data_IF_384242716922
#
_entry.id   IF_384242716922
#
_cell.length_a   1.000
_cell.length_b   1.000
_cell.length_c   1.000
_cell.angle_alpha   90.00
_cell.angle_beta   90.00
_cell.angle_gamma   90.00
#
_symmetry.space_group_name_H-M   'P 1'
#
loop_
_entity.id
_entity.type
_entity.pdbx_description
1 polymer ?
#
# COMPACT_ATOMS: atom_id res chain seq x y z
N UNK A 1 -2.34 -18.05 11.91
CA UNK A 1 -0.70 -18.00 11.05
C UNK A 1 -1.59 -18.11 9.06
N UNK A 2 -1.49 -17.53 8.37
CA UNK A 2 -1.40 -17.40 6.90
C UNK A 2 -0.97 -18.84 6.53
N UNK A 3 -1.62 -19.16 5.39
CA UNK A 3 -0.70 -20.30 5.52
C UNK A 3 -0.13 -20.45 4.02
N UNK A 4 1.02 -21.32 4.24
CA UNK A 4 1.92 -20.67 2.84
C UNK A 4 1.10 -21.41 1.28
N UNK A 5 0.94 -20.34 0.51
CA UNK A 5 0.26 -21.20 -0.64
C UNK A 5 1.06 -22.00 -1.49
N UNK A 6 2.21 -22.30 -1.47
CA UNK A 6 2.65 -23.82 -1.56
C UNK A 6 2.57 -25.42 -0.60
N UNK A 7 1.81 -24.94 -0.16
CA UNK A 7 1.72 -26.08 1.47
C UNK A 7 0.05 -26.56 0.67
N UNK A 8 0.03 -27.99 0.49
CA UNK A 8 -1.37 -28.23 -0.05
C UNK A 8 -2.51 -28.41 1.02
N UNK A 9 -3.85 -27.39 1.22
CA UNK A 9 -4.26 -27.58 2.39
C UNK A 9 -4.63 -28.85 2.57
N UNK A 10 -4.71 -30.01 1.56
CA UNK A 10 -5.12 -31.34 2.40
C UNK A 10 -4.04 -32.22 2.95
N UNK A 11 -3.10 -32.06 2.64
CA UNK A 11 -1.77 -33.44 2.89
C UNK A 11 -0.22 -32.60 3.27
N UNK A 12 -0.95 -30.95 3.56
CA UNK A 12 0.41 -30.38 3.81
C UNK A 12 1.90 -30.46 2.98
N UNK A 13 1.88 -31.37 1.85
CA UNK A 13 2.78 -31.32 1.11
C UNK A 13 3.14 -30.28 0.10
N UNK A 14 4.38 -30.14 -0.67
CA UNK A 14 4.48 -29.41 -1.00
C UNK A 14 3.62 -29.25 -2.98
N UNK A 15 3.22 -27.72 -3.52
CA UNK A 15 2.29 -27.68 -4.49
C UNK A 15 3.24 -26.69 -5.52
N UNK A 16 3.31 -27.31 -7.13
CA UNK A 16 3.74 -26.50 -8.07
C UNK A 16 2.73 -25.79 -8.99
N UNK A 17 2.91 -24.55 -9.04
CA UNK A 17 1.92 -23.60 -10.80
C UNK A 17 2.35 -24.81 -11.54
N UNK A 18 1.05 -24.53 -12.46
CA UNK A 18 0.74 -25.80 -13.55
C UNK A 18 0.12 -24.73 -14.31
N UNK A 19 0.15 -24.64 -15.73
CA UNK A 19 -0.91 -24.45 -16.71
C UNK A 19 -1.69 -25.34 -17.32
N UNK A 20 -3.17 -25.02 -17.19
CA UNK A 20 -4.37 -26.05 -18.27
C UNK A 20 -4.70 -25.15 -19.17
N UNK A 21 -4.69 -25.57 -20.56
CA UNK A 21 -6.30 -25.38 -21.57
C UNK A 21 -7.35 -25.68 -20.72
N UNK A 22 -8.09 -24.76 -20.75
CA UNK A 22 -9.81 -24.94 -20.61
C UNK A 22 -9.72 -24.08 -22.02
N UNK A 23 -11.48 -24.84 -22.19
CA UNK A 23 -11.96 -24.89 -23.06
C UNK A 23 -13.51 -24.44 -22.95
N UNK A 24 -13.78 -22.92 -23.34
CA UNK A 24 -15.47 -22.56 -23.03
C UNK A 24 -16.27 -22.36 -24.31
N UNK A 25 -17.49 -22.91 -24.32
CA UNK A 25 -18.37 -23.41 -25.60
C UNK A 25 -19.77 -22.21 -25.13
N UNK A 26 -20.31 -21.90 -26.00
CA UNK A 26 -21.39 -20.97 -26.33
C UNK A 26 -21.83 -21.11 -27.73
N UNK A 27 -22.83 -21.63 -28.05
CA UNK A 27 -23.29 -21.38 -29.39
C UNK A 27 -22.69 -21.08 -30.66
N UNK A 28 -22.18 -23.02 -30.77
CA UNK A 28 -21.10 -23.07 -31.56
C UNK A 28 -20.00 -21.89 -32.03
N UNK A 29 -19.29 -21.42 -30.86
CA UNK A 29 -18.22 -20.34 -30.57
C UNK A 29 -17.68 -21.12 -29.34
N UNK A 30 -16.27 -20.82 -29.43
CA UNK A 30 -15.33 -21.90 -28.39
C UNK A 30 -14.28 -20.64 -28.40
N UNK A 31 -14.00 -20.62 -26.84
CA UNK A 31 -12.76 -20.01 -26.42
C UNK A 31 -12.00 -20.64 -25.51
N UNK A 32 -11.01 -20.61 -25.65
CA UNK A 32 -9.80 -21.83 -25.11
C UNK A 32 -8.57 -20.63 -24.16
N UNK A 33 -8.99 -21.07 -22.82
CA UNK A 33 -8.00 -20.42 -21.99
C UNK A 33 -6.82 -21.26 -21.44
N UNK A 34 -5.80 -20.86 -21.16
CA UNK A 34 -4.77 -21.61 -20.25
C UNK A 34 -4.97 -20.71 -19.21
N UNK A 35 -5.09 -21.66 -18.00
CA UNK A 35 -5.59 -21.32 -16.66
C UNK A 35 -4.43 -21.76 -16.06
N UNK A 36 -3.56 -21.39 -14.93
CA UNK A 36 -2.99 -21.31 -13.85
C UNK A 36 -3.85 -22.02 -12.51
N UNK A 37 -2.92 -23.47 -11.87
CA UNK A 37 -3.44 -23.63 -10.67
C UNK A 37 -2.77 -24.11 -10.29
N UNK A 38 -2.58 -24.70 -8.57
CA UNK A 38 -1.60 -25.66 -7.79
C UNK A 38 -1.79 -26.71 -7.85
N UNK A 39 -0.85 -27.59 -7.93
CA UNK A 39 -0.87 -28.84 -8.53
C UNK A 39 -0.49 -29.29 -6.96
N UNK A 40 -0.90 -30.30 -6.39
CA UNK A 40 -0.10 -31.33 -5.63
C UNK A 40 0.20 -32.55 -6.13
N UNK A 41 2.10 -32.94 -6.10
CA UNK A 41 1.66 -34.05 -6.81
C UNK A 41 1.64 -35.05 -5.59
N UNK A 42 1.37 -35.41 -4.39
CA UNK A 42 0.98 -36.34 -3.22
C UNK A 42 0.03 -36.46 -3.47
N UNK A 43 -1.00 -35.87 -3.24
CA UNK A 43 -2.43 -35.65 -3.35
C UNK A 43 -3.46 -35.55 -4.53
N UNK A 44 -2.65 -35.14 -5.91
CA UNK A 44 -3.39 -34.72 -6.80
C UNK A 44 -4.15 -33.72 -6.51
N UNK A 45 -4.64 -32.94 -5.95
CA UNK A 45 -5.31 -32.13 -5.33
C UNK A 45 -5.05 -30.74 -6.56
N UNK A 46 -5.55 -30.34 -6.92
CA UNK A 46 -5.74 -28.80 -7.77
C UNK A 46 -6.53 -27.57 -7.37
N UNK A 47 -6.11 -26.81 -7.11
CA UNK A 47 -6.65 -25.53 -6.63
C UNK A 47 -6.15 -24.47 -8.02
N UNK A 48 -7.30 -24.28 -8.76
CA UNK A 48 -7.08 -22.81 -9.67
C UNK A 48 -6.67 -21.63 -9.07
N UNK A 49 -6.17 -20.80 -9.48
CA UNK A 49 -5.72 -19.60 -8.56
C UNK A 49 -6.81 -18.18 -8.68
N UNK A 50 -7.60 -18.46 -9.40
CA UNK A 50 -8.99 -18.13 -9.10
C UNK A 50 -10.43 -18.70 -9.24
N UNK A 51 -11.19 -18.41 -9.12
CA UNK A 51 -12.55 -18.88 -9.17
C UNK A 51 -12.90 -19.27 -10.48
N UNK A 52 -13.89 -20.59 -10.75
CA UNK A 52 -13.96 -20.74 -11.94
C UNK A 52 -14.82 -19.81 -12.59
N UNK A 53 -15.40 -18.70 -11.94
CA UNK A 53 -16.60 -18.18 -12.59
C UNK A 53 -15.75 -16.98 -12.94
N UNK A 54 -14.64 -16.91 -12.69
CA UNK A 54 -13.48 -15.40 -13.04
C UNK A 54 -13.01 -15.90 -14.53
N UNK A 55 -12.52 -16.81 -14.72
CA UNK A 55 -12.22 -17.44 -16.24
C UNK A 55 -13.44 -17.71 -17.03
N UNK A 56 -14.73 -17.90 -16.30
CA UNK A 56 -15.73 -18.23 -17.20
C UNK A 56 -16.53 -16.26 -17.82
N UNK A 57 -16.31 -15.40 -17.08
CA UNK A 57 -16.71 -14.44 -17.99
C UNK A 57 -16.01 -13.75 -18.44
N UNK A 58 -14.57 -14.11 -17.96
CA UNK A 58 -13.81 -13.50 -19.44
C UNK A 58 -13.90 -14.52 -20.78
N UNK A 59 -14.13 -15.74 -20.86
CA UNK A 59 -14.17 -16.40 -21.64
C UNK A 59 -16.07 -15.67 -22.36
N UNK A 60 -16.77 -15.74 -21.44
CA UNK A 60 -18.36 -14.68 -22.10
C UNK A 60 -18.02 -13.72 -22.55
N UNK A 61 -17.53 -13.01 -22.22
CA UNK A 61 -16.91 -11.63 -23.01
C UNK A 61 -16.30 -11.81 -24.55
N UNK A 62 -15.71 -12.64 -24.35
CA UNK A 62 -15.01 -13.19 -25.77
C UNK A 62 -15.80 -14.00 -26.68
N UNK A 63 -16.42 -14.87 -25.99
CA UNK A 63 -17.52 -15.59 -26.58
C UNK A 63 -18.49 -14.74 -27.61
N UNK A 64 -19.08 -13.56 -26.94
CA UNK A 64 -19.87 -12.59 -27.46
C UNK A 64 -19.42 -11.53 -28.45
N UNK A 65 -18.03 -11.66 -28.72
CA UNK A 65 -17.40 -11.38 -29.81
C UNK A 65 -17.14 -11.73 -30.91
N UNK A 66 -17.31 -13.21 -30.50
CA UNK A 66 -17.00 -14.09 -32.02
C UNK A 66 -17.85 -14.28 -33.29
N UNK A 67 -18.15 -14.53 -34.05
CA UNK A 67 -18.89 -14.86 -35.00
C UNK A 67 -19.53 -16.69 -34.90
N UNK A 68 -20.76 -17.15 -35.43
CA UNK A 68 -20.86 -18.42 -35.56
C UNK A 68 -19.57 -19.28 -36.23
N UNK A 69 -19.31 -20.77 -35.60
CA UNK A 69 -17.86 -21.16 -35.91
C UNK A 69 -16.68 -20.80 -35.67
N UNK A 70 -16.74 -19.46 -35.11
CA UNK A 70 -15.64 -19.25 -34.76
C UNK A 70 -14.55 -19.76 -33.37
N UNK A 71 -12.87 -19.74 -33.08
CA UNK A 71 -12.08 -20.21 -32.32
C UNK A 71 -11.22 -18.96 -32.04
N UNK A 72 -11.79 -18.58 -30.66
CA UNK A 72 -10.41 -17.92 -30.01
C UNK A 72 -9.70 -18.94 -28.89
N UNK A 73 -8.28 -18.15 -28.94
CA UNK A 73 -7.32 -18.38 -27.85
C UNK A 73 -7.33 -17.41 -27.26
N UNK A 74 -7.22 -17.19 -26.18
CA UNK A 74 -6.80 -16.25 -25.16
C UNK A 74 -5.47 -17.03 -24.46
N UNK A 75 -4.19 -16.63 -24.66
CA UNK A 75 -2.96 -17.12 -24.74
C UNK A 75 -2.41 -15.89 -24.12
N UNK A 76 -2.30 -15.79 -22.85
CA UNK A 76 -1.34 -15.04 -21.58
C UNK A 76 -0.21 -14.92 -22.30
N UNK A 77 0.65 -14.01 -22.71
CA UNK A 77 1.98 -14.57 -22.98
C UNK A 77 2.93 -14.52 -22.07
N UNK A 78 3.15 -15.69 -21.92
CA UNK A 78 4.23 -17.15 -20.98
C UNK A 78 5.35 -17.00 -22.10
N UNK A 79 5.91 -15.75 -22.06
CA UNK A 79 7.37 -16.62 -22.81
C UNK A 79 7.91 -17.77 -22.09
N UNK A 80 8.25 -19.34 -22.62
CA UNK A 80 9.20 -19.82 -22.37
C UNK A 80 10.60 -19.76 -21.95
N UNK A 81 10.57 -18.87 -21.06
CA UNK A 81 12.08 -18.68 -21.06
C UNK A 81 11.96 -19.66 -19.70
N UNK A 82 13.59 -20.18 -19.61
CA UNK A 82 14.01 -21.67 -19.16
C UNK A 82 14.36 -20.17 -17.68
N UNK A 83 14.24 -21.35 -16.67
CA UNK A 83 14.48 -20.96 -15.40
C UNK A 83 16.09 -20.62 -15.35
N UNK A 84 16.52 -19.29 -14.92
CA UNK A 84 17.67 -18.83 -14.71
C UNK A 84 18.14 -18.73 -13.39
N UNK A 85 19.91 -19.52 -13.69
CA UNK A 85 19.99 -19.53 -12.31
C UNK A 85 21.13 -19.06 -12.23
N UNK A 86 21.24 -18.40 -11.10
CA UNK A 86 21.99 -17.12 -10.43
C UNK A 86 22.98 -17.47 -9.16
N UNK A 87 23.12 -19.18 -9.24
CA UNK A 87 24.26 -19.40 -8.43
C UNK A 87 25.11 -18.75 -7.92
N UNK A 88 25.83 -18.17 -9.13
CA UNK A 88 27.14 -17.30 -8.73
C UNK A 88 27.49 -16.28 -8.24
N UNK A 89 26.34 -15.37 -8.27
CA UNK A 89 25.90 -14.15 -7.30
C UNK A 89 26.10 -14.98 -5.71
N UNK A 90 25.68 -16.08 -5.38
CA UNK A 90 25.81 -16.66 -3.79
C UNK A 90 25.09 -15.81 -3.21
N UNK A 91 24.14 -15.42 -3.52
CA UNK A 91 22.80 -15.06 -2.19
C UNK A 91 22.34 -16.44 -2.17
N UNK A 92 21.38 -16.37 -1.20
CA UNK A 92 20.47 -17.17 -0.86
C UNK A 92 19.01 -17.36 -1.11
N UNK A 93 18.51 -17.61 -2.18
CA UNK A 93 17.37 -17.59 -2.29
C UNK A 93 16.81 -19.50 -2.71
N UNK A 94 15.46 -18.98 -3.10
CA UNK A 94 14.84 -20.46 -3.46
C UNK A 94 13.43 -19.94 -4.41
N UNK A 95 13.63 -21.39 -5.33
CA UNK A 95 12.46 -20.57 -6.30
C UNK A 95 11.14 -21.01 -5.86
N UNK A 96 10.95 -21.56 -4.75
CA UNK A 96 9.97 -21.19 -3.93
C UNK A 96 9.38 -20.34 -3.54
N UNK A 97 10.39 -19.20 -3.15
CA UNK A 97 10.21 -18.02 -2.38
C UNK A 97 9.86 -17.00 -3.50
N UNK A 98 9.73 -17.01 -4.61
CA UNK A 98 8.42 -16.30 -5.79
C UNK A 98 6.87 -16.65 -5.48
N UNK A 99 6.87 -17.27 -4.91
CA UNK A 99 5.30 -17.31 -4.29
C UNK A 99 5.01 -16.45 -2.75
N UNK A 100 6.11 -15.74 -2.60
CA UNK A 100 6.22 -14.97 -1.34
C UNK A 100 5.13 -13.87 -1.25
N UNK A 101 5.50 -13.19 -3.43
CA UNK A 101 4.89 -11.99 -3.60
C UNK A 101 3.63 -12.73 -4.23
N UNK A 102 2.73 -11.60 -3.39
CA UNK A 102 1.24 -11.23 -3.38
C UNK A 102 1.27 -10.92 -4.91
N UNK A 103 0.37 -11.91 -5.79
CA UNK A 103 -0.39 -11.58 -7.01
C UNK A 103 1.22 -12.33 -8.26
N UNK A 104 2.41 -12.56 -7.73
CA UNK A 104 2.93 -13.20 -8.92
C UNK A 104 3.06 -14.57 -8.92
N UNK A 105 2.87 -14.81 -10.43
CA UNK A 105 2.48 -15.74 -10.67
C UNK A 105 3.14 -16.25 -12.28
N UNK A 106 4.05 -15.96 -11.97
CA UNK A 106 4.93 -16.47 -13.83
C UNK A 106 5.92 -17.66 -13.48
N UNK A 107 5.09 -18.51 -14.11
CA UNK A 107 5.78 -19.93 -14.43
C UNK A 107 7.59 -19.75 -14.59
N UNK A 108 7.61 -18.98 -15.54
CA UNK A 108 8.80 -19.23 -16.39
C UNK A 108 9.75 -17.76 -16.13
N UNK A 109 9.33 -16.76 -14.89
CA UNK A 109 10.18 -15.82 -14.45
C UNK A 109 10.77 -15.97 -13.37
N UNK A 110 11.19 -17.83 -12.76
CA UNK A 110 11.27 -17.68 -11.34
C UNK A 110 12.18 -17.83 -10.86
N UNK A 111 13.50 -17.79 -12.23
CA UNK A 111 14.63 -17.29 -11.66
C UNK A 111 14.96 -15.86 -11.39
N UNK A 112 14.70 -15.35 -12.29
CA UNK A 112 14.76 -13.80 -12.80
C UNK A 112 14.02 -13.44 -11.60
N UNK A 113 12.41 -13.32 -11.12
CA UNK A 113 11.59 -12.99 -10.68
C UNK A 113 11.88 -13.27 -8.86
N UNK A 114 12.75 -13.85 -8.48
CA UNK A 114 12.61 -14.55 -7.34
C UNK A 114 13.51 -13.84 -6.37
N UNK A 115 12.54 -13.47 -5.48
CA UNK A 115 13.26 -12.51 -4.60
C UNK A 115 14.06 -12.69 -3.40
N UNK A 116 14.96 -11.43 -3.13
CA UNK A 116 16.25 -12.00 -2.14
C UNK A 116 15.68 -10.91 -1.23
N UNK A 117 15.65 -10.90 0.11
CA UNK A 117 15.21 -10.44 0.99
C UNK A 117 16.41 -9.56 1.79
N UNK A 118 16.60 -8.75 2.05
CA UNK A 118 17.58 -7.82 3.12
C UNK A 118 16.82 -7.07 4.23
N UNK A 119 17.82 -6.99 5.21
CA UNK A 119 17.03 -6.24 6.06
C UNK A 119 17.16 -4.66 6.41
N UNK A 120 16.31 -3.73 6.89
CA UNK A 120 16.40 -2.71 6.64
C UNK A 120 17.50 -1.61 7.10
N UNK A 121 18.38 -2.15 7.91
CA UNK A 121 19.51 -1.98 8.35
C UNK A 121 20.68 -1.52 6.89
N UNK A 122 20.45 -2.16 6.05
CA UNK A 122 20.79 -1.67 4.70
C UNK A 122 20.77 -0.34 3.57
N UNK A 123 19.15 0.10 4.25
CA UNK A 123 18.93 1.57 3.81
C UNK A 123 19.83 2.52 4.98
N UNK A 124 19.50 2.29 6.39
CA UNK A 124 20.18 3.13 7.25
C UNK A 124 21.92 2.99 7.11
N UNK A 125 22.41 2.76 6.99
CA UNK A 125 23.87 2.28 6.39
C UNK A 125 24.34 2.81 5.11
N UNK A 126 23.67 3.21 4.29
CA UNK A 126 23.66 3.97 2.75
C UNK A 126 23.39 5.47 3.19
N UNK A 127 22.18 5.51 4.36
CA UNK A 127 21.78 6.76 4.40
C UNK A 127 22.21 7.32 5.49
N UNK A 128 22.96 6.93 5.87
CA UNK A 128 23.95 7.59 7.40
C UNK A 128 25.46 7.59 7.12
N UNK A 129 25.82 7.24 5.68
CA UNK A 129 26.93 7.31 4.28
C UNK A 129 27.69 8.65 4.10
N UNK A 130 28.43 9.34 4.67
CA UNK A 130 28.33 10.54 3.84
C UNK A 130 28.41 10.81 2.29
N UNK A 131 29.03 9.59 1.61
CA UNK A 131 29.14 9.62 0.08
C UNK A 131 27.85 8.77 -0.47
N UNK A 132 26.54 8.46 0.21
CA UNK A 132 25.26 7.75 -0.22
C UNK A 132 24.21 9.04 0.04
N UNK A 133 23.13 8.46 -0.71
CA UNK A 133 21.85 9.23 -0.08
C UNK A 133 20.98 8.04 -0.69
N UNK A 134 19.85 7.76 0.15
CA UNK A 134 18.80 7.22 0.04
C UNK A 134 17.87 7.82 -0.29
N UNK A 135 16.78 7.69 -1.51
CA UNK A 135 15.70 8.30 -1.64
C UNK A 135 14.87 7.32 -2.16
N UNK A 136 13.34 7.64 -1.49
CA UNK A 136 12.51 6.98 -2.05
C UNK A 136 11.27 7.70 -2.87
N UNK A 137 10.54 7.12 -3.78
CA UNK A 137 9.95 7.32 -4.73
C UNK A 137 8.32 7.08 -4.34
N UNK A 138 8.57 6.05 -4.03
CA UNK A 138 7.04 5.61 -3.10
C UNK A 138 7.06 4.64 -2.46
N UNK A 139 5.77 4.26 -1.65
CA UNK A 139 5.97 3.30 -0.45
C UNK A 139 6.76 2.28 -1.05
N UNK A 140 6.84 1.93 -1.74
CA UNK A 140 7.41 0.86 -2.27
C UNK A 140 9.18 0.68 -3.21
N UNK A 141 9.59 2.46 -3.74
CA UNK A 141 10.69 2.08 -4.82
C UNK A 141 11.50 3.15 -4.09
N UNK A 142 12.76 2.92 -4.07
CA UNK A 142 13.59 4.10 -4.34
C UNK A 142 14.78 3.75 -4.77
N UNK A 143 16.27 4.65 -4.55
CA UNK A 143 17.00 4.29 -4.73
C UNK A 143 18.65 4.91 -3.74
N UNK A 144 19.53 4.54 -4.47
CA UNK A 144 20.58 4.48 -3.49
C UNK A 144 21.71 5.21 -4.39
N UNK A 145 21.88 6.76 -4.11
CA UNK A 145 23.07 7.16 -5.32
C UNK A 145 24.34 7.42 -4.48
N UNK A 146 25.54 7.15 -5.66
CA UNK A 146 26.49 7.41 -4.69
C UNK A 146 26.96 8.78 -5.32
N UNK A 147 27.42 9.74 -4.88
CA UNK A 147 27.82 11.43 -5.21
C UNK A 147 27.02 11.41 -6.47
N UNK A 148 25.43 11.57 -6.17
CA UNK A 148 24.83 11.94 -7.09
C UNK A 148 24.46 11.04 -8.17
N UNK A 149 25.08 10.49 -8.41
CA UNK A 149 24.51 9.07 -9.57
C UNK A 149 24.39 8.04 -9.25
N UNK A 150 23.19 7.50 -9.50
CA UNK A 150 22.28 5.91 -9.22
C UNK A 150 22.53 5.10 -9.34
N UNK A 151 23.45 4.24 -7.90
CA UNK A 151 24.35 3.27 -8.14
C UNK A 151 23.28 1.85 -7.83
N UNK A 152 22.13 2.10 -7.24
CA UNK A 152 21.69 1.12 -6.93
C UNK A 152 19.85 0.97 -7.44
N UNK A 153 19.45 0.79 -8.09
CA UNK A 153 17.66 0.82 -7.88
C UNK A 153 16.85 -0.32 -6.93
N UNK A 154 16.11 -0.30 -6.61
CA UNK A 154 15.05 -1.17 -6.11
C UNK A 154 13.99 -0.87 -5.87
N UNK A 155 12.90 -1.80 -6.42
CA UNK A 155 11.30 -1.90 -5.40
C UNK A 155 11.98 -2.53 -4.30
N UNK A 156 11.01 -1.55 -3.38
CA UNK A 156 10.68 -2.49 -1.72
C UNK A 156 9.64 -3.13 -1.57
N UNK A 157 9.93 -4.25 -1.29
CA UNK A 157 9.24 -4.67 -0.62
C UNK A 157 9.23 -4.66 0.88
N UNK A 158 8.74 -3.87 1.50
CA UNK A 158 8.90 -3.50 2.74
C UNK A 158 7.56 -4.40 3.41
N UNK A 159 7.55 -5.37 3.97
CA UNK A 159 6.47 -5.77 4.54
C UNK A 159 6.51 -5.20 5.63
N UNK A 160 5.25 -5.37 6.54
CA UNK A 160 5.07 -5.62 8.08
C UNK A 160 6.20 -6.00 8.65
N UNK A 161 7.11 -7.09 8.39
CA UNK A 161 8.28 -7.98 8.67
C UNK A 161 9.21 -6.93 8.55
N UNK A 162 9.72 -5.79 8.23
CA UNK A 162 10.37 -4.60 7.89
C UNK A 162 11.67 -5.36 7.15
N UNK A 163 11.32 -5.98 6.02
CA UNK A 163 12.17 -6.71 4.30
C UNK A 163 11.84 -5.77 3.57
N UNK A 164 13.09 -5.51 2.85
CA UNK A 164 13.22 -5.28 1.84
C UNK A 164 13.63 -6.56 0.74
N UNK A 165 13.03 -6.10 -0.47
CA UNK A 165 13.81 -7.16 -1.26
C UNK A 165 14.31 -6.95 -2.88
N UNK A 166 15.23 -7.46 -3.51
CA UNK A 166 15.19 -7.49 -4.78
C UNK A 166 15.43 -8.43 -5.64
N UNK A 167 15.14 -8.59 -6.63
CA UNK A 167 14.49 -9.06 -7.71
C UNK A 167 16.09 -10.15 -7.49
N UNK A 168 16.16 -11.12 -8.13
CA UNK A 168 17.67 -11.85 -8.21
C UNK A 168 18.27 -11.60 -9.13
N UNK A 169 17.53 -11.51 -10.32
CA UNK A 169 17.75 -11.57 -11.91
C UNK A 169 18.41 -9.44 -12.10
N UNK A 170 17.74 -8.49 -11.48
CA UNK A 170 17.79 -7.22 -11.19
C UNK A 170 19.30 -7.14 -10.57
N UNK A 171 19.40 -8.20 -9.51
CA UNK A 171 20.54 -8.28 -8.66
C UNK A 171 21.77 -8.89 -9.45
N UNK A 172 21.70 -9.96 -10.39
CA UNK A 172 22.62 -9.49 -11.71
C UNK A 172 23.09 -8.88 -12.96
N UNK A 173 21.82 -8.23 -12.93
CA UNK A 173 21.90 -7.00 -13.76
C UNK A 173 23.07 -6.19 -13.41
N UNK A 174 22.31 -5.22 -12.17
CA UNK A 174 23.14 -4.29 -11.58
C UNK A 174 24.74 -4.60 -10.94
N UNK A 175 25.15 -5.59 -10.71
CA UNK A 175 26.56 -5.89 -10.25
C UNK A 175 27.42 -5.58 -11.42
N UNK A 176 28.13 -4.67 -11.27
CA UNK A 176 29.78 -4.26 -11.83
C UNK A 176 30.41 -4.08 -10.97
N UNK A 177 30.26 -4.11 -9.75
CA UNK A 177 31.62 -4.54 -8.42
C UNK A 177 31.17 -5.00 -7.26
N UNK A 178 31.82 -6.56 -7.53
CA UNK A 178 31.73 -7.57 -6.26
C UNK A 178 31.98 -6.93 -4.94
N UNK A 179 32.62 -5.81 -4.64
CA UNK A 179 32.46 -5.26 -3.49
C UNK A 179 31.42 -4.85 -2.73
N UNK A 180 29.81 -4.79 -3.15
CA UNK A 180 28.85 -4.33 -3.43
C UNK A 180 28.32 -5.56 -2.86
N UNK A 181 28.72 -6.43 -3.88
CA UNK A 181 27.45 -7.92 -3.72
C UNK A 181 28.50 -8.24 -2.36
N UNK A 182 29.26 -8.53 -1.57
CA UNK A 182 30.08 -8.14 -1.02
C UNK A 182 29.15 -7.93 0.41
N UNK A 183 28.92 -6.58 0.45
CA UNK A 183 28.17 -6.03 1.39
C UNK A 183 27.08 -6.48 1.34
N UNK A 184 25.76 -6.05 0.41
CA UNK A 184 24.74 -6.82 0.48
C UNK A 184 24.25 -7.99 1.45
N UNK A 185 25.08 -8.89 0.76
CA UNK A 185 24.98 -10.37 1.17
C UNK A 185 24.52 -10.09 3.04
N UNK A 186 25.54 -9.10 3.59
CA UNK A 186 25.98 -9.18 5.10
C UNK A 186 24.57 -8.34 5.50
N UNK A 187 23.15 -8.09 4.45
CA UNK A 187 22.10 -7.39 5.17
C UNK A 187 21.52 -8.65 4.70
N UNK A 188 21.66 -9.83 4.13
CA UNK A 188 20.72 -10.72 3.96
C UNK A 188 19.62 -11.73 4.73
N UNK A 189 18.45 -11.55 4.67
CA UNK A 189 17.37 -11.67 5.88
C UNK A 189 17.22 -13.36 5.27
N UNK A 190 15.95 -13.68 5.72
CA UNK A 190 15.48 -14.97 5.53
C UNK A 190 14.03 -13.95 4.73
N UNK A 191 13.81 -14.79 3.59
CA UNK A 191 12.49 -14.59 2.88
C UNK A 191 11.46 -14.89 3.43
N UNK A 192 10.74 -14.31 3.61
CA UNK A 192 9.50 -14.12 3.71
C UNK A 192 7.88 -13.50 3.02
N UNK A 193 6.74 -13.90 3.56
CA UNK A 193 5.72 -13.82 2.84
C UNK A 193 5.36 -12.05 2.63
N UNK A 194 5.62 -11.07 1.62
CA UNK A 194 5.07 -10.10 1.25
C UNK A 194 3.70 -9.99 1.75
N UNK A 195 3.48 -8.90 2.32
CA UNK A 195 2.35 -8.51 2.67
C UNK A 195 2.38 -6.81 2.21
N UNK A 196 3.11 -6.31 1.18
CA UNK A 196 2.74 -5.44 0.24
C UNK A 196 2.01 -5.58 -0.78
N UNK A 197 1.40 -4.85 -1.92
CA UNK A 197 0.80 -4.73 -2.77
C UNK A 197 1.36 -4.29 -4.09
N UNK A 198 2.72 -4.06 -3.80
CA UNK A 198 3.74 -2.93 -4.57
C UNK A 198 3.94 -3.36 -5.59
N UNK A 199 4.11 -4.88 -6.42
CA UNK A 199 4.33 -5.24 -7.60
C UNK A 199 3.42 -5.25 -8.29
N UNK A 200 1.78 -5.09 -8.01
CA UNK A 200 0.60 -5.59 -8.56
C UNK A 200 0.75 -4.62 -9.60
N UNK A 201 1.12 -3.42 -9.34
CA UNK A 201 0.67 -2.51 -10.15
C UNK A 201 2.16 -2.53 -11.48
N UNK A 202 3.07 -2.70 -11.13
CA UNK A 202 3.54 -2.86 -12.16
C UNK A 202 4.12 -4.08 -12.63
N UNK A 203 3.89 -5.09 -12.29
CA UNK A 203 4.36 -6.43 -13.08
C UNK A 203 2.76 -7.20 -13.38
N UNK A 204 1.58 -6.71 -12.68
CA UNK A 204 0.43 -7.19 -13.07
C UNK A 204 -0.51 -5.77 -13.97
N UNK A 205 0.03 -5.33 -14.40
CA UNK A 205 -1.03 -4.32 -15.57
C UNK A 205 -0.25 -5.25 -17.20
N UNK A 206 0.76 -5.96 -16.89
CA UNK A 206 1.44 -6.98 -17.70
C UNK A 206 0.75 -8.77 -17.69
N UNK A 207 0.22 -9.08 -16.16
CA UNK A 207 -0.46 -9.95 -16.28
C UNK A 207 -1.95 -10.12 -16.02
N UNK A 208 -2.49 -10.82 -17.09
CA UNK A 208 -4.38 -10.20 -17.13
C UNK A 208 -5.24 -11.52 -16.33
N UNK A 209 -4.18 -12.12 -15.13
CA UNK A 209 -4.20 -12.51 -14.01
C UNK A 209 -4.65 -11.90 -12.83
N UNK A 210 -4.03 -10.70 -12.79
CA UNK A 210 -4.11 -10.01 -11.42
C UNK A 210 -5.48 -9.36 -11.85
N UNK A 211 -6.28 -9.30 -10.88
CA UNK A 211 -7.26 -8.58 -10.46
C UNK A 211 -7.24 -7.82 -9.04
N UNK A 212 -7.61 -6.97 -9.39
CA UNK A 212 -7.47 -6.37 -7.98
C UNK A 212 -7.31 -6.76 -6.34
N UNK A 213 -8.30 -7.51 -6.61
CA UNK A 213 -8.56 -8.67 -5.95
C UNK A 213 -7.93 -10.00 -5.28
N UNK A 214 -6.70 -9.62 -5.93
CA UNK A 214 -5.33 -10.69 -5.46
C UNK A 214 -4.49 -10.05 -4.37
N UNK A 215 -4.54 -8.53 -4.31
CA UNK A 215 -3.82 -7.72 -3.26
C UNK A 215 -4.45 -7.61 -1.99
N UNK A 216 -3.87 -8.04 -0.67
CA UNK A 216 -4.68 -7.23 0.79
C UNK A 216 -4.63 -5.71 0.21
N UNK A 217 -6.13 -5.47 1.24
CA UNK A 217 -6.23 -3.88 1.30
C UNK A 217 -5.18 -3.33 1.47
N UNK A 218 -5.11 -1.93 0.55
CA UNK A 218 -4.10 -0.89 0.57
C UNK A 218 -3.37 -0.61 1.72
N UNK A 219 -2.26 -0.19 1.96
CA UNK A 219 -1.94 0.61 3.39
C UNK A 219 -2.55 1.00 3.29
N UNK A 220 -2.76 1.36 4.77
CA UNK A 220 -4.06 2.39 5.47
C UNK A 220 -3.62 4.16 4.81
N UNK A 221 -1.97 4.24 4.81
CA UNK A 221 -1.77 5.67 4.09
C UNK A 221 -2.00 5.54 3.00
N UNK A 222 -2.16 5.37 1.83
CA UNK A 222 -2.86 4.93 0.83
C UNK A 222 -4.13 4.97 0.73
N UNK A 223 -4.91 4.22 1.75
CA UNK A 223 -6.18 4.38 2.20
C UNK A 223 -7.08 5.66 2.57
N UNK A 224 -6.10 6.36 2.96
CA UNK A 224 -6.04 7.87 3.94
C UNK A 224 -6.22 8.48 2.94
N UNK A 225 -5.50 8.73 1.32
CA UNK A 225 -5.27 9.63 0.56
C UNK A 225 -6.48 9.35 -0.28
N UNK A 226 -6.93 8.65 -0.57
CA UNK A 226 -8.04 7.70 -1.44
C UNK A 226 -9.51 7.89 -0.45
N UNK A 227 -9.59 8.14 0.39
CA UNK A 227 -10.69 8.45 1.04
C UNK A 227 -10.63 9.93 1.72
N UNK A 228 -9.80 10.61 1.20
CA UNK A 228 -9.75 12.01 1.25
C UNK A 228 -9.85 12.97 -0.20
N UNK A 229 -9.61 12.12 -1.06
CA UNK A 229 -10.08 12.41 -2.19
C UNK A 229 -11.68 12.09 -2.54
N UNK A 230 -12.45 11.01 -2.24
CA UNK A 230 -13.78 10.31 -2.07
C UNK A 230 -14.66 11.33 -1.05
N UNK A 231 -13.98 12.21 -0.03
CA UNK A 231 -14.99 13.06 0.70
C UNK A 231 -14.79 14.61 0.10
N UNK A 232 -13.66 14.43 -0.20
CA UNK A 232 -13.56 16.33 -1.42
C UNK A 232 -14.83 16.30 -2.30
N UNK A 233 -14.53 15.09 -3.13
CA UNK A 233 -15.79 14.52 -4.34
C UNK A 233 -17.17 15.05 -3.28
N UNK A 234 -16.93 14.00 -2.23
CA UNK A 234 -18.44 14.55 -1.57
C UNK A 234 -18.91 15.64 -1.62
N UNK A 235 -18.04 16.48 -0.24
CA UNK A 235 -18.31 17.48 0.02
C UNK A 235 -18.60 19.02 -1.14
N UNK A 236 -17.96 18.71 -2.40
CA UNK A 236 -18.13 19.30 -3.58
C UNK A 236 -19.72 18.99 -4.31
N UNK A 237 -19.97 18.21 -3.99
CA UNK A 237 -21.54 17.72 -4.46
C UNK A 237 -22.73 18.59 -3.68
N UNK A 238 -22.06 17.86 -1.81
CA UNK A 238 -23.16 18.12 -0.91
C UNK A 238 -23.03 19.45 -0.71
N UNK A 239 -21.88 20.57 -0.46
CA UNK A 239 -21.96 21.14 0.08
C UNK A 239 -21.62 22.74 -1.28
N UNK A 240 -21.24 22.78 -2.38
CA UNK A 240 -19.82 22.99 -3.58
C UNK A 240 -18.93 23.65 -3.29
N UNK A 241 -18.21 22.62 -2.38
CA UNK A 241 -16.94 23.01 -2.32
C UNK A 241 -16.15 22.10 -1.72
N UNK A 242 -14.80 21.61 -2.26
CA UNK A 242 -14.08 20.37 -1.51
C UNK A 242 -13.46 21.20 -0.28
N UNK A 243 -13.71 19.74 0.75
CA UNK A 243 -12.87 20.32 2.24
C UNK A 243 -11.44 20.79 1.88
N UNK A 244 -10.87 20.50 0.97
CA UNK A 244 -9.23 20.57 1.29
C UNK A 244 -8.97 20.97 -0.03
N UNK A 245 -7.50 22.20 -0.49
CA UNK A 245 -7.08 23.13 -1.48
C UNK A 245 -6.69 22.02 -2.65
N UNK A 246 -6.00 20.51 -1.74
CA UNK A 246 -4.82 20.00 -2.36
C UNK A 246 -5.39 18.96 -3.39
N UNK A 247 -4.80 18.31 -4.77
CA UNK A 247 -5.38 17.34 -5.05
C UNK A 247 -4.39 16.27 -5.01
N UNK A 248 -5.06 15.02 -5.38
CA UNK A 248 -4.55 13.72 -4.77
C UNK A 248 -3.07 13.42 -5.58
N UNK A 249 -2.95 14.09 -6.57
CA UNK A 249 -1.35 14.00 -7.50
C UNK A 249 -0.41 14.41 -6.99
N UNK A 250 -0.90 16.02 -6.14
CA UNK A 250 0.16 16.05 -4.90
C UNK A 250 0.53 15.65 -4.29
N UNK A 251 -0.11 14.80 -3.52
CA UNK A 251 -0.08 14.12 -2.31
C UNK A 251 1.23 13.35 -2.68
N UNK A 252 1.25 12.47 -3.08
CA UNK A 252 2.61 11.40 -3.19
C UNK A 252 3.95 11.78 -3.23
N UNK A 253 4.29 13.43 -3.97
CA UNK A 253 5.17 13.81 -3.84
C UNK A 253 5.36 14.68 -2.54
N UNK A 254 4.66 15.04 -1.68
CA UNK A 254 4.77 15.52 -0.57
C UNK A 254 5.18 14.50 0.89
N UNK A 255 4.35 13.59 1.02
CA UNK A 255 4.15 12.72 1.72
C UNK A 255 5.20 11.46 1.65
N UNK A 256 5.94 11.27 2.48
CA UNK A 256 6.64 9.24 2.82
C UNK A 256 6.31 9.22 4.04
N UNK A 257 5.81 7.99 4.24
CA UNK A 257 5.96 6.79 5.14
C UNK A 257 7.32 6.91 5.95
N UNK A 258 6.93 6.66 7.51
CA UNK A 258 8.01 6.11 7.72
C UNK A 258 9.03 4.73 7.34
N UNK A 259 9.69 4.57 6.75
CA UNK A 259 10.12 3.32 6.44
C UNK A 259 11.17 2.88 7.46
N UNK A 260 12.11 3.20 8.01
CA UNK A 260 12.75 3.03 9.01
C UNK A 260 12.24 4.00 10.27
N UNK A 261 11.85 2.75 11.40
CA UNK A 261 11.14 3.39 12.56
C UNK A 261 12.31 4.73 13.48
N UNK A 262 12.78 5.19 12.64
CA UNK A 262 13.48 6.38 13.07
C UNK A 262 12.84 7.54 13.09
N UNK A 263 13.29 8.01 14.68
CA UNK A 263 11.77 8.90 15.77
C UNK A 263 12.39 10.53 13.83
N UNK A 264 13.09 11.53 13.35
CA UNK A 264 13.49 11.95 12.19
C UNK A 264 11.87 11.38 11.14
N UNK A 265 12.30 10.38 10.77
CA UNK A 265 11.24 9.84 9.48
C UNK A 265 9.46 10.37 10.57
N UNK A 266 9.43 9.43 11.44
CA UNK A 266 8.31 9.60 12.18
C UNK A 266 7.46 10.90 12.35
N UNK A 267 8.51 11.86 13.06
CA UNK A 267 8.24 13.20 12.84
C UNK A 267 8.00 14.28 11.82
N UNK A 268 8.43 13.67 10.30
CA UNK A 268 8.02 14.21 8.92
C UNK A 268 7.20 13.57 8.87
N UNK A 269 7.04 12.50 8.91
CA UNK A 269 5.56 11.80 8.52
C UNK A 269 4.42 12.72 8.50
N UNK A 270 4.37 13.14 10.25
CA UNK A 270 3.23 13.99 11.26
C UNK A 270 2.89 15.53 10.31
N UNK A 271 4.74 15.89 10.17
CA UNK A 271 4.27 17.30 9.58
C UNK A 271 3.78 17.03 7.88
N UNK A 272 4.12 15.78 7.10
CA UNK A 272 3.63 16.04 5.73
C UNK A 272 1.96 15.75 5.85
N UNK A 273 1.66 14.62 6.84
CA UNK A 273 0.25 14.67 7.08
C UNK A 273 -0.57 16.20 7.58
N UNK A 274 0.01 16.74 8.53
CA UNK A 274 -0.52 17.99 9.29
C UNK A 274 -0.94 19.08 8.04
N UNK A 275 -0.12 18.85 7.40
CA UNK A 275 -0.19 19.85 5.69
C UNK A 275 -0.87 19.24 5.06
N UNK A 276 -1.22 18.14 4.59
CA UNK A 276 -2.05 17.94 3.48
C UNK A 276 -3.81 17.44 3.81
N UNK A 277 -3.95 17.24 5.56
CA UNK A 277 -5.16 17.15 6.00
C UNK A 277 -5.55 17.84 6.80
N UNK A 278 -4.47 19.07 7.14
CA UNK A 278 -5.19 19.92 8.29
C UNK A 278 -4.84 21.40 7.74
N UNK A 279 -3.69 21.54 7.40
CA UNK A 279 -3.81 22.98 6.81
C UNK A 279 -4.18 23.47 5.57
N UNK A 280 -4.16 22.49 4.57
CA UNK A 280 -4.96 22.16 3.20
C UNK A 280 -6.77 23.12 3.54
N UNK A 281 -7.68 22.39 4.66
CA UNK A 281 -8.46 22.74 5.02
C UNK A 281 -9.39 23.93 4.43
N UNK A 282 -10.27 24.24 3.61
CA UNK A 282 -11.23 25.19 3.05
C UNK A 282 -12.11 25.86 4.23
N UNK A 283 -11.23 26.43 5.10
CA UNK A 283 -11.78 27.30 6.92
C UNK A 283 -12.68 28.44 6.04
N UNK A 284 -12.56 29.30 4.74
CA UNK A 284 -13.38 30.04 4.56
C UNK A 284 -14.51 29.52 4.52
N UNK A 285 -15.04 28.92 3.51
CA UNK A 285 -16.13 27.87 2.78
C UNK A 285 -16.99 27.44 4.06
N UNK A 286 -15.88 26.28 5.08
CA UNK A 286 -17.09 25.94 6.53
C UNK A 286 -17.33 27.45 7.39
N UNK A 287 -16.46 28.25 7.27
CA UNK A 287 -17.51 29.12 8.00
C UNK A 287 -18.50 29.93 7.54
N UNK A 288 -18.22 30.04 6.24
CA UNK A 288 -19.58 30.51 5.50
C UNK A 288 -20.66 29.21 5.54
N UNK A 289 -20.55 28.32 5.64
CA UNK A 289 -21.39 27.56 5.78
C UNK A 289 -21.72 27.42 7.22
N UNK A 290 -21.26 27.52 7.96
CA UNK A 290 -21.85 27.38 9.40
C UNK A 290 -22.59 28.60 10.19
N UNK A 291 -22.39 30.22 9.36
CA UNK A 291 -23.12 30.80 9.56
C UNK A 291 -24.11 31.03 8.84
N UNK A 292 -23.71 30.44 7.22
CA UNK A 292 -25.51 29.96 6.36
C UNK A 292 -26.66 29.37 7.43
N UNK A 293 -26.31 28.49 7.96
CA UNK A 293 -26.67 27.85 9.26
C UNK A 293 -26.96 28.33 10.68
N UNK A 294 -26.92 29.56 10.85
CA UNK A 294 -27.08 30.48 12.03
C UNK A 294 -26.54 30.39 13.07
N UNK A 295 -25.15 30.28 12.56
CA UNK A 295 -24.09 30.37 14.13
C UNK A 295 -23.50 31.50 14.32
N UNK A 296 -23.42 32.06 15.30
CA UNK A 296 -22.06 33.09 16.17
C UNK A 296 -21.73 33.59 15.03
N UNK A 297 -21.43 34.30 14.42
CA UNK A 297 -20.42 35.19 13.27
C UNK A 297 -19.47 35.38 14.27
N UNK A 298 -19.30 35.96 15.37
CA UNK A 298 -17.84 36.05 15.89
C UNK A 298 -17.11 35.01 16.56
N UNK A 299 -18.40 34.19 17.64
CA UNK A 299 -17.65 32.82 17.58
C UNK A 299 -17.48 32.37 16.70
N UNK A 300 -17.34 31.57 14.94
CA UNK A 300 -17.12 31.25 14.16
C UNK A 300 -15.71 32.13 13.49
N UNK A 301 -15.86 33.32 13.45
CA UNK A 301 -14.28 34.15 12.69
C UNK A 301 -13.13 33.43 13.65
N UNK A 302 -13.13 33.70 15.32
CA UNK A 302 -12.34 33.20 15.93
C UNK A 302 -11.84 32.07 15.82
N UNK A 303 -12.69 30.98 15.67
CA UNK A 303 -12.13 29.00 14.84
C UNK A 303 -10.82 29.19 14.33
N UNK A 304 -10.02 28.41 14.66
CA UNK A 304 -8.57 27.98 13.77
C UNK A 304 -9.36 26.45 13.31
N UNK A 305 -8.57 26.24 12.24
CA UNK A 305 -8.88 24.93 11.02
C UNK A 305 -10.05 23.77 11.82
N UNK A 306 -8.93 23.27 12.93
CA UNK A 306 -9.83 21.87 13.35
C UNK A 306 -10.59 22.02 14.26
N UNK A 307 -11.01 23.81 14.72
CA UNK A 307 -12.23 23.65 15.46
C UNK A 307 -13.42 23.87 14.61
N UNK A 308 -13.03 24.60 13.47
CA UNK A 308 -13.68 24.80 12.46
C UNK A 308 -14.56 23.61 11.81
N UNK A 309 -14.04 22.43 11.86
CA UNK A 309 -14.38 21.51 11.09
C UNK A 309 -15.11 20.80 12.22
N UNK A 310 -14.63 20.49 13.02
CA UNK A 310 -15.38 20.07 14.35
C UNK A 310 -16.93 20.40 15.09
N UNK A 311 -17.04 22.35 14.70
CA UNK A 311 -18.23 22.92 14.40
C UNK A 311 -19.30 22.60 13.32
N UNK A 312 -18.40 22.17 12.24
CA UNK A 312 -19.26 21.79 11.21
C UNK A 312 -19.56 20.23 11.28
N UNK A 313 -18.98 19.39 11.97
CA UNK A 313 -18.72 17.99 12.14
C UNK A 313 -20.28 18.04 12.86
N UNK A 314 -20.14 18.96 14.17
CA UNK A 314 -21.70 19.23 15.06
C UNK A 314 -22.77 20.08 14.64
N UNK A 315 -22.61 20.96 13.81
CA UNK A 315 -23.55 21.98 13.65
C UNK A 315 -24.51 21.54 11.88
N UNK A 316 -23.77 20.92 11.24
CA UNK A 316 -24.01 20.91 9.71
C UNK A 316 -24.13 19.43 9.56
N UNK A 317 -23.23 18.47 9.87
CA UNK A 317 -23.53 17.11 9.93
C UNK A 317 -24.19 16.12 10.96
N UNK A 318 -24.78 17.19 11.98
CA UNK A 318 -25.46 16.86 13.51
C UNK A 318 -25.09 15.48 13.78
N UNK A 319 -23.23 15.48 14.09
CA UNK A 319 -22.94 13.72 14.77
C UNK A 319 -22.22 14.97 16.39
N UNK A 320 -23.01 13.83 17.12
CA UNK A 320 -22.98 14.31 18.70
C UNK A 320 -21.79 13.70 19.47
N UNK A 321 -21.18 12.89 18.53
CA UNK A 321 -19.86 12.48 19.12
C UNK A 321 -18.35 13.17 18.29
N UNK A 322 -18.76 14.26 17.95
CA UNK A 322 -17.68 15.42 16.81
C UNK A 322 -16.46 15.33 17.67
N UNK A 323 -16.46 15.53 18.63
CA UNK A 323 -15.10 15.63 19.49
C UNK A 323 -14.72 14.26 19.78
N UNK A 324 -15.12 13.29 20.13
CA UNK A 324 -14.24 11.87 20.11
C UNK A 324 -13.80 11.69 18.40
N UNK A 325 -14.97 11.79 17.51
CA UNK A 325 -14.54 11.57 15.99
C UNK A 325 -13.08 12.17 15.24
N UNK A 326 -13.31 13.43 16.02
CA UNK A 326 -11.60 14.50 15.17
C UNK A 326 -11.06 14.31 16.25
N UNK A 327 -10.82 13.65 17.27
CA UNK A 327 -9.87 13.51 18.35
C UNK A 327 -8.75 13.07 17.47
N UNK A 328 -8.39 12.35 16.05
CA UNK A 328 -7.25 12.07 15.45
C UNK A 328 -6.63 12.96 15.14
N UNK A 329 -7.20 14.22 14.49
CA UNK A 329 -6.75 15.21 13.65
C UNK A 329 -6.43 16.28 14.80
N UNK A 330 -7.11 16.04 16.01
CA UNK A 330 -6.59 16.95 17.03
C UNK A 330 -4.78 16.73 17.43
N UNK A 331 -4.80 14.57 17.56
CA UNK A 331 -3.51 13.80 17.86
C UNK A 331 -2.55 14.34 16.70
N UNK A 332 -2.45 14.33 15.68
CA UNK A 332 -1.85 14.67 14.44
C UNK A 332 -1.31 15.86 14.52
N UNK A 333 -1.86 16.84 15.12
CA UNK A 333 -1.77 18.74 15.78
C UNK A 333 -0.71 18.68 16.68
N UNK A 334 -0.91 17.93 17.51
CA UNK A 334 -0.44 18.55 18.36
C UNK A 334 1.21 17.30 18.44
N UNK A 335 1.13 16.15 17.71
CA UNK A 335 2.35 14.97 17.52
C UNK A 335 3.07 16.36 16.09
N UNK A 336 2.75 16.76 15.49
CA UNK A 336 3.14 17.72 14.51
C UNK A 336 4.21 18.66 15.47
N UNK A 337 3.68 19.58 16.35
CA UNK A 337 4.07 20.23 17.08
C UNK A 337 5.36 20.10 18.17
N UNK A 338 5.16 18.84 18.48
CA UNK A 338 6.39 18.22 19.12
C UNK A 338 7.63 18.00 18.23
N UNK A 339 7.34 18.25 17.14
CA UNK A 339 9.15 18.22 16.51
C UNK A 339 9.91 18.94 16.92
N UNK A 340 9.62 20.47 17.22
CA UNK A 340 10.30 21.33 17.73
C UNK A 340 10.72 21.25 18.76
N UNK A 341 10.56 20.71 19.79
CA UNK A 341 10.34 20.55 20.88
C UNK A 341 11.05 19.10 22.07
N UNK A 342 11.97 18.48 20.83
CA UNK A 342 12.29 17.54 21.75
C UNK A 342 13.21 17.37 22.64
N UNK A 343 14.00 18.53 22.74
CA UNK A 343 14.63 18.81 24.28
C UNK A 343 14.35 19.65 24.94
N UNK A 344 12.54 20.10 25.15
CA UNK A 344 11.74 20.71 25.99
C UNK A 344 11.60 19.53 27.26
N UNK A 345 11.68 19.70 28.34
CA UNK A 345 10.85 19.25 29.48
C UNK A 345 9.23 19.01 29.41
N UNK A 346 8.80 19.40 28.88
CA UNK A 346 7.50 19.52 28.25
C UNK A 346 6.90 18.53 27.40
N UNK A 347 7.88 17.81 26.52
CA UNK A 347 7.94 16.58 25.50
C UNK A 347 7.10 15.33 26.12
N UNK A 348 7.64 14.55 26.28
CA UNK A 348 7.58 13.46 27.77
C UNK A 348 5.80 13.86 27.84
N UNK A 349 5.40 14.82 28.50
CA UNK A 349 4.05 15.09 29.01
C UNK A 349 2.95 15.32 27.92
N UNK A 350 3.46 15.83 26.90
CA UNK A 350 2.25 16.05 25.67
C UNK A 350 2.22 15.11 24.76
N UNK A 351 3.45 14.15 24.67
CA UNK A 351 3.53 12.85 24.08
C UNK A 351 2.70 11.69 24.92
N UNK A 352 2.64 11.71 26.14
CA UNK A 352 2.35 10.50 26.87
C UNK A 352 0.57 11.40 26.78
N UNK A 353 0.20 12.41 26.03
CA UNK A 353 -1.19 12.91 25.92
C UNK A 353 -1.83 11.98 25.29
N UNK A 354 -1.18 12.57 23.98
CA UNK A 354 -0.80 12.03 22.52
C UNK A 354 -1.62 10.51 22.56
N UNK A 355 -0.27 9.49 23.64
CA UNK A 355 -0.60 8.18 23.79
C UNK A 355 -2.10 7.42 24.39
N UNK A 356 -2.86 8.83 25.30
CA UNK A 356 -3.25 8.15 25.98
C UNK A 356 -4.96 8.35 25.19
N UNK A 357 -4.70 9.89 24.41
CA UNK A 357 -5.63 9.86 23.31
C UNK A 357 -5.97 8.73 22.24
N UNK A 358 -4.96 8.22 22.22
CA UNK A 358 -5.15 7.14 21.04
C UNK A 358 -5.22 6.12 21.57
N UNK A 359 -5.41 5.46 22.77
CA UNK A 359 -5.48 4.38 23.73
C UNK A 359 -4.32 3.50 23.82
N UNK A 360 -3.70 4.16 23.72
CA UNK A 360 -2.16 3.24 23.69
C UNK A 360 -1.05 3.53 25.04
N UNK A 361 -0.63 2.35 25.47
CA UNK A 361 0.28 1.87 26.78
C UNK A 361 1.27 2.92 26.45
N UNK A 362 2.16 3.49 28.04
CA UNK A 362 2.97 4.23 27.76
C UNK A 362 4.30 3.98 27.52
N UNK A 363 4.79 2.69 27.04
CA UNK A 363 5.87 1.96 26.62
C UNK A 363 5.90 1.71 25.55
N UNK A 364 4.79 1.93 24.81
CA UNK A 364 4.52 1.79 23.03
C UNK A 364 5.38 2.78 22.58
N UNK A 365 6.04 2.36 21.30
CA UNK A 365 6.87 2.86 20.70
C UNK A 365 6.74 4.10 19.57
N UNK A 366 7.31 4.85 19.01
CA UNK A 366 7.19 5.97 18.47
C UNK A 366 6.56 5.38 16.73
N UNK A 367 6.48 4.38 16.84
CA UNK A 367 6.08 3.49 15.52
C UNK A 367 5.03 2.81 15.50
N UNK A 368 4.41 2.74 16.99
CA UNK A 368 2.90 1.96 17.34
C UNK A 368 2.17 3.16 17.57
N UNK A 369 2.55 4.35 17.94
CA UNK A 369 1.95 5.57 18.15
C UNK A 369 1.42 6.24 16.40
N UNK A 370 2.48 6.01 15.96
CA UNK A 370 2.36 6.60 14.01
C UNK A 370 1.29 5.72 13.37
N UNK A 371 1.25 3.96 13.47
CA UNK A 371 0.22 3.13 13.22
C UNK A 371 -1.11 3.42 13.51
N UNK A 372 -1.06 3.58 14.97
CA UNK A 372 -2.64 4.02 15.95
C UNK A 372 -2.87 4.72 15.29
N UNK A 373 -2.14 5.90 14.80
CA UNK A 373 -2.72 7.69 14.31
C UNK A 373 -3.76 7.53 13.01
N UNK A 374 -2.16 6.63 11.81
CA UNK A 374 -2.95 6.36 10.94
C UNK A 374 -4.61 5.43 10.62
N UNK A 375 -4.37 4.02 11.51
CA UNK A 375 -5.88 3.56 11.61
C UNK A 375 -6.94 4.62 11.76
N UNK A 376 -6.42 5.67 13.18
CA UNK A 376 -7.45 6.18 13.78
C UNK A 376 -7.98 7.55 12.53
N UNK A 377 -7.26 7.77 11.48
CA UNK A 377 -7.25 8.98 10.14
C UNK A 377 -8.18 8.22 9.13
N UNK A 378 -8.12 7.22 8.97
CA UNK A 378 -8.76 5.67 8.14
C UNK A 378 -9.85 5.99 9.05
N UNK A 379 -10.79 5.54 10.14
CA UNK A 379 -11.72 5.41 10.73
C UNK A 379 -12.75 6.75 10.64
N UNK A 380 -12.13 7.75 10.88
CA UNK A 380 -12.10 9.36 10.92
C UNK A 380 -12.80 9.73 8.97
N UNK A 381 -12.11 8.82 8.37
CA UNK A 381 -12.34 9.61 6.84
C UNK A 381 -13.76 8.25 6.17
N UNK A 382 -13.68 7.60 6.63
CA UNK A 382 -14.91 6.38 6.81
C UNK A 382 -15.93 6.88 7.02
N UNK A 383 -15.78 7.31 8.21
CA UNK A 383 -17.34 7.71 8.97
C UNK A 383 -18.13 8.81 8.86
N UNK A 384 -16.80 10.06 8.24
CA UNK A 384 -17.20 11.30 7.77
C UNK A 384 -18.06 10.92 6.11
N UNK A 385 -17.25 9.93 5.36
CA UNK A 385 -17.92 10.01 4.10
C UNK A 385 -19.44 9.31 4.16
N UNK A 386 -19.23 8.50 5.20
CA UNK A 386 -20.51 7.69 5.45
C UNK A 386 -21.88 8.21 6.09
N UNK A 387 -21.53 9.25 6.43
CA UNK A 387 -22.51 10.24 7.57
C UNK A 387 -22.58 11.66 6.25
N UNK A 388 -22.36 12.24 5.26
CA UNK A 388 -22.49 12.52 4.24
C UNK A 388 -23.31 12.21 3.04
N UNK A 389 -22.78 11.11 2.55
CA UNK A 389 -23.84 10.07 1.66
C UNK A 389 -25.23 9.88 1.83
N UNK A 390 -26.01 10.81 1.16
CA UNK A 390 -27.63 10.55 1.33
C UNK A 390 -27.65 9.09 1.63
N UNK A 391 -28.41 8.69 2.79
CA UNK A 391 -29.20 7.41 2.74
C UNK A 391 -29.94 6.94 1.77
N UNK A 392 -29.19 6.20 0.46
CA UNK A 392 -30.19 6.37 -0.36
C UNK A 392 -29.77 5.59 -1.88
N UNK A 393 -28.77 5.29 -1.92
CA UNK A 393 -28.22 4.47 -2.83
C UNK A 393 -27.66 3.54 -2.51
N UNK A 394 -28.05 2.71 -2.20
CA UNK A 394 -27.72 1.19 -2.15
C UNK A 394 -27.91 0.42 -3.39
N UNK A 395 -27.31 0.48 -4.73
CA UNK A 395 -28.05 -0.27 -5.64
C UNK A 395 -27.05 -1.01 -6.29
#
# INVERSE_FOLDING_TARGET
MAKHPLRCPRCSDFRTLQIDGVRFEKDNKSVGIKVPFFRCYNCGKKDPLRPQEFYQEIADKRLDELKDGEFASITFKYENEKFERFDHLGFKYSPEDYFLIPGLYREFDQGYLCPVFFDKDLLLYYNNHPDYSVKFYSFSSGNIYHNGETMFSWGFGINRNGKIFKWLGDLNDDFEDPKMEKHLKRFQASNVESDHDIYSKFYLSQNPFSTEDAFQDSDNEVKIFSLKDELDKLFKESFGFSLTKVEIVDLFDFYKPPILEENEQIFNAYISLNKLLIENIQVANLKNKLNENGADRKKVKSLGSIKTLEAFILDILKLKNSSELISPIYVLSDLRQLQGHFSDSSFEEKYSFCKDRLGLDKDCSHFDVYQTLIEKLVEFFEILIKEIKPAGNNV
#
